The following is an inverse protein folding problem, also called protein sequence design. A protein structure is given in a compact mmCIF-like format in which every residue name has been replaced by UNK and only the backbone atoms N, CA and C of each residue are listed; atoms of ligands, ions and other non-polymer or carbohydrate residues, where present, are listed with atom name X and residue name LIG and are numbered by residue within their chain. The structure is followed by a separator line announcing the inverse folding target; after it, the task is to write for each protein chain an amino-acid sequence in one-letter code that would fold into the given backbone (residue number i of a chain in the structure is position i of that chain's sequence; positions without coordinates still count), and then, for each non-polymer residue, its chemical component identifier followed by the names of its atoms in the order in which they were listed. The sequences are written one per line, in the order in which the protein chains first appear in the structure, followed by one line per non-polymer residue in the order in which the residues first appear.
data_IF_111935003578
#
_entry.id   IF_111935003578
#
_cell.length_a   1.000
_cell.length_b   1.000
_cell.length_c   1.000
_cell.angle_alpha   90.00
_cell.angle_beta   90.00
_cell.angle_gamma   90.00
#
_symmetry.space_group_name_H-M   'P 1'
#
loop_
_entity.id
_entity.type
_entity.pdbx_description
1 polymer ?
#
# COMPACT_ATOMS: atom_id res chain seq x y z
N UNK A 1 15.27 -72.71 1.05
CA UNK A 1 16.16 -71.89 0.40
C UNK A 1 15.56 -70.69 0.94
N UNK A 2 15.91 -70.11 1.80
CA UNK A 2 16.37 -68.89 2.72
C UNK A 2 15.63 -67.33 1.95
N UNK A 3 14.96 -66.26 1.97
CA UNK A 3 15.23 -64.86 2.10
C UNK A 3 13.86 -63.94 3.25
N UNK A 4 14.24 -64.13 4.10
CA UNK A 4 13.72 -63.20 4.94
C UNK A 4 13.89 -61.65 4.61
N UNK A 5 12.91 -61.47 4.39
CA UNK A 5 12.41 -59.56 4.49
C UNK A 5 12.43 -58.80 5.67
N UNK A 6 13.37 -58.44 6.82
CA UNK A 6 13.22 -57.37 7.70
C UNK A 6 12.83 -55.81 6.89
N UNK A 7 11.46 -55.25 6.88
CA UNK A 7 11.48 -54.50 6.87
C UNK A 7 11.73 -53.55 7.47
N UNK A 8 12.55 -52.37 7.25
CA UNK A 8 12.79 -51.31 8.65
C UNK A 8 11.55 -50.16 8.52
N UNK A 9 11.36 -49.53 9.45
CA UNK A 9 10.42 -48.73 9.33
C UNK A 9 11.08 -47.88 10.09
N UNK A 10 11.17 -46.80 8.86
CA UNK A 10 11.43 -45.47 8.81
C UNK A 10 11.26 -44.31 9.97
N UNK A 11 10.81 -43.99 11.28
CA UNK A 11 9.86 -42.94 12.12
C UNK A 11 10.71 -41.72 11.69
N UNK A 12 10.08 -40.86 11.12
CA UNK A 12 9.75 -39.39 10.35
C UNK A 12 9.33 -39.02 11.55
N UNK A 13 10.48 -38.69 12.48
CA UNK A 13 10.07 -37.48 13.83
C UNK A 13 9.70 -35.89 13.03
N UNK A 14 8.80 -35.84 13.19
CA UNK A 14 7.78 -34.22 12.62
C UNK A 14 7.92 -33.57 13.65
N UNK A 15 9.43 -32.61 13.52
CA UNK A 15 9.33 -31.66 14.74
C UNK A 15 8.42 -30.45 14.18
N UNK A 16 7.26 -29.83 15.21
CA UNK A 16 6.76 -29.01 15.04
C UNK A 16 7.31 -28.31 14.95
N UNK A 17 7.14 -26.79 13.88
CA UNK A 17 7.79 -25.61 13.81
C UNK A 17 7.01 -24.78 14.43
N UNK A 18 7.38 -24.50 15.97
CA UNK A 18 6.08 -23.61 16.49
C UNK A 18 7.16 -22.26 15.60
N UNK A 19 6.00 -21.43 15.25
CA UNK A 19 6.38 -20.03 14.12
C UNK A 19 5.91 -19.12 15.53
N UNK A 20 6.96 -18.83 16.09
CA UNK A 20 6.78 -17.52 17.10
C UNK A 20 6.56 -16.46 16.27
N UNK A 21 5.52 -16.42 16.04
CA UNK A 21 4.47 -15.02 15.48
C UNK A 21 4.77 -13.77 16.77
N UNK A 22 6.27 -13.24 16.03
CA UNK A 22 6.91 -12.14 16.69
C UNK A 22 5.86 -11.41 16.72
N UNK A 23 5.54 -10.85 18.04
CA UNK A 23 4.17 -9.81 18.07
C UNK A 23 5.12 -8.63 18.02
N UNK A 24 5.16 -8.20 16.41
CA UNK A 24 5.64 -6.74 16.12
C UNK A 24 5.75 -6.11 17.07
N UNK A 25 6.41 -5.37 18.29
CA UNK A 25 6.20 -4.18 18.88
C UNK A 25 5.73 -2.63 18.07
N UNK A 26 4.47 -2.46 18.51
CA UNK A 26 3.94 -1.51 17.93
C UNK A 26 4.67 -0.71 18.09
N UNK A 27 5.28 0.74 17.22
CA UNK A 27 6.34 1.82 17.48
C UNK A 27 5.77 3.20 17.60
N UNK A 28 4.37 3.00 17.60
CA UNK A 28 3.11 3.64 17.45
C UNK A 28 2.42 4.51 18.71
N UNK A 29 2.94 3.56 19.93
CA UNK A 29 2.46 3.89 21.18
C UNK A 29 2.74 4.90 22.02
N UNK A 30 3.51 5.56 21.74
CA UNK A 30 3.08 7.15 22.42
C UNK A 30 1.98 8.17 21.29
N UNK A 31 1.70 8.03 20.01
CA UNK A 31 0.89 8.64 19.39
C UNK A 31 -0.88 8.45 20.43
N UNK A 32 -1.48 9.41 20.80
CA UNK A 32 -2.27 9.42 21.47
C UNK A 32 -3.56 10.36 20.56
N UNK A 33 -3.14 10.91 19.78
CA UNK A 33 -3.71 11.68 19.02
C UNK A 33 -4.20 11.07 17.76
N UNK A 34 -5.34 11.08 17.61
CA UNK A 34 -6.24 10.42 15.81
C UNK A 34 -5.53 11.71 14.78
N UNK A 35 -5.64 12.63 14.99
CA UNK A 35 -4.61 13.94 14.07
C UNK A 35 -3.57 13.40 13.89
N UNK A 36 -2.77 13.80 14.65
CA UNK A 36 -0.93 13.01 14.47
C UNK A 36 -0.97 11.53 14.31
N UNK A 37 -1.09 10.54 14.38
CA UNK A 37 -2.06 9.34 13.80
C UNK A 37 -2.13 9.53 12.16
N UNK A 38 -3.46 10.34 11.74
CA UNK A 38 -3.75 10.01 10.33
C UNK A 38 -2.72 10.89 9.50
N UNK A 39 -2.02 12.05 9.91
CA UNK A 39 -1.07 12.55 9.55
C UNK A 39 0.63 11.81 9.14
N UNK A 40 0.73 11.14 10.26
CA UNK A 40 1.95 10.33 10.25
C UNK A 40 2.13 9.08 9.41
N UNK A 41 0.95 8.54 8.89
CA UNK A 41 0.11 7.20 8.53
C UNK A 41 -0.09 7.68 6.78
N UNK A 42 -0.07 8.95 6.88
CA UNK A 42 -0.71 9.59 5.23
C UNK A 42 0.83 9.75 4.64
N UNK A 43 1.66 10.40 5.74
CA UNK A 43 3.21 10.78 5.19
C UNK A 43 4.05 9.60 5.16
N UNK A 44 3.72 8.49 5.83
CA UNK A 44 4.62 7.13 6.16
C UNK A 44 3.64 6.02 4.29
N UNK A 45 2.59 6.54 3.67
CA UNK A 45 2.45 5.47 2.89
C UNK A 45 2.97 6.61 1.84
N UNK A 46 3.11 7.87 1.94
CA UNK A 46 3.70 8.50 0.52
C UNK A 46 4.99 7.83 0.59
N UNK A 47 5.47 7.83 1.74
CA UNK A 47 7.35 7.77 2.09
C UNK A 47 7.36 5.94 1.54
N UNK A 48 6.41 4.96 1.33
CA UNK A 48 6.60 3.85 0.86
C UNK A 48 6.27 3.81 -0.51
N UNK A 49 5.35 4.53 -1.18
CA UNK A 49 5.53 4.72 -2.45
C UNK A 49 6.63 5.19 -2.87
N UNK A 50 7.38 6.45 -2.79
CA UNK A 50 8.85 6.98 -3.04
C UNK A 50 9.57 5.81 -2.80
N UNK A 51 9.94 5.26 -1.89
CA UNK A 51 10.80 4.22 -1.57
C UNK A 51 11.07 3.04 -2.50
N UNK A 52 9.74 2.72 -2.81
CA UNK A 52 9.58 1.56 -3.57
C UNK A 52 9.69 2.26 -5.34
N UNK A 53 9.79 3.30 -5.47
CA UNK A 53 9.96 3.70 -6.39
C UNK A 53 11.44 3.80 -7.30
N UNK A 54 12.33 3.91 -5.81
CA UNK A 54 13.62 4.27 -6.25
C UNK A 54 14.44 3.30 -6.59
N UNK A 55 15.77 3.86 -7.27
CA UNK A 55 16.78 2.89 -7.41
C UNK A 55 16.97 1.44 -6.16
N UNK A 56 17.53 0.55 -5.94
CA UNK A 56 18.05 -0.13 -5.27
C UNK A 56 16.98 -0.65 -4.03
N UNK A 57 15.31 -0.44 -4.15
CA UNK A 57 14.08 -0.76 -3.32
C UNK A 57 14.43 -2.00 -2.52
N UNK A 58 15.16 -3.25 -2.91
CA UNK A 58 15.36 -4.56 -2.93
C UNK A 58 16.11 -4.21 -1.12
N UNK A 59 17.01 -3.43 -1.25
CA UNK A 59 18.10 -3.33 0.02
C UNK A 59 17.32 -2.27 0.62
N UNK A 60 16.32 -1.56 0.95
CA UNK A 60 15.69 -0.57 1.48
C UNK A 60 14.81 -1.38 2.91
N UNK A 61 16.06 -1.03 3.84
CA UNK A 61 15.38 -1.82 5.27
C UNK A 61 14.31 -1.03 5.04
N UNK A 62 14.45 0.29 5.73
CA UNK A 62 12.83 0.94 6.36
C UNK A 62 11.74 0.76 5.30
N UNK A 63 12.00 0.58 4.04
CA UNK A 63 10.55 -0.10 3.25
C UNK A 63 10.10 -1.25 3.95
N UNK A 64 11.19 -2.57 3.73
CA UNK A 64 11.04 -3.79 4.52
C UNK A 64 10.25 -3.59 5.74
N UNK A 65 10.58 -2.92 6.66
CA UNK A 65 10.06 -2.11 8.13
C UNK A 65 8.74 -1.78 7.93
N UNK A 66 8.32 -1.37 6.72
CA UNK A 66 7.17 -0.24 6.87
C UNK A 66 5.94 -1.25 6.19
N UNK A 67 6.22 -2.08 5.23
CA UNK A 67 5.54 -3.25 4.65
C UNK A 67 5.38 -4.33 5.06
N UNK A 68 4.50 -5.01 5.19
CA UNK A 68 3.96 -6.32 6.43
C UNK A 68 4.38 -7.26 5.05
N UNK A 69 4.91 -8.59 4.95
CA UNK A 69 5.46 -9.29 4.35
C UNK A 69 4.34 -9.87 3.09
N UNK A 70 2.88 -10.08 3.47
CA UNK A 70 1.81 -10.52 2.75
C UNK A 70 1.06 -8.96 2.92
N UNK A 71 1.66 -7.98 2.72
CA UNK A 71 0.37 -6.68 2.69
C UNK A 71 0.31 -6.96 1.65
N UNK A 72 -1.01 -7.03 1.00
CA UNK A 72 -1.25 -6.60 -0.22
C UNK A 72 -1.73 -5.86 -1.02
N UNK A 73 -1.48 -5.46 -2.09
CA UNK A 73 -1.70 -4.30 -3.12
C UNK A 73 -2.63 -4.80 -4.33
N UNK A 74 -3.50 -3.36 -4.40
CA UNK A 74 -4.09 -3.85 -5.90
C UNK A 74 -4.79 -2.37 -6.05
N UNK A 75 -4.46 -2.10 -8.06
CA UNK A 75 -5.28 -0.64 -8.40
C UNK A 75 -5.50 -1.33 -9.63
N UNK A 76 -6.85 -0.90 -9.47
CA UNK A 76 -8.15 -1.12 -10.40
C UNK A 76 -8.34 0.34 -11.71
N UNK A 77 -8.90 -0.07 -12.82
CA UNK A 77 -9.20 0.85 -13.69
C UNK A 77 -10.62 0.78 -14.38
N UNK A 78 -11.41 1.59 -14.56
CA UNK A 78 -12.78 1.21 -14.90
C UNK A 78 -13.74 0.41 -13.90
N UNK A 79 -14.02 -1.03 -14.35
CA UNK A 79 -15.22 -1.77 -13.30
C UNK A 79 -14.00 -2.99 -13.00
N UNK A 80 -12.68 -2.89 -13.03
CA UNK A 80 -12.16 -3.99 -12.77
C UNK A 80 -10.49 -3.70 -11.69
N UNK A 81 -10.62 -4.56 -10.54
CA UNK A 81 -9.77 -4.58 -10.14
C UNK A 81 -8.30 -5.14 -10.72
N UNK A 82 -6.77 -5.04 -10.03
CA UNK A 82 -5.80 -5.67 -10.35
C UNK A 82 -5.15 -5.59 -9.28
N UNK A 83 -4.76 -7.20 -8.66
CA UNK A 83 -3.96 -7.70 -7.98
C UNK A 83 -2.54 -7.19 -8.56
N UNK A 84 -1.87 -6.51 -7.87
CA UNK A 84 -0.39 -6.53 -8.15
C UNK A 84 0.87 -6.86 -7.18
N UNK A 85 0.51 -7.78 -6.03
CA UNK A 85 1.25 -8.65 -5.30
C UNK A 85 1.21 -8.24 -4.23
N UNK A 86 2.00 -8.92 -3.66
CA UNK A 86 2.24 -8.72 -1.52
C UNK A 86 3.69 -7.94 -1.44
N UNK A 87 3.85 -7.74 -0.09
CA UNK A 87 4.80 -6.82 0.64
C UNK A 87 5.40 -6.00 0.03
N UNK A 88 6.59 -5.68 -0.26
CA UNK A 88 7.47 -4.87 -1.20
C UNK A 88 7.84 -4.77 -2.36
N UNK A 89 7.38 -6.02 -2.77
CA UNK A 89 7.19 -6.35 -4.63
C UNK A 89 5.80 -5.65 -4.71
N UNK A 90 5.02 -6.05 -4.04
CA UNK A 90 3.75 -5.08 -4.39
C UNK A 90 3.47 -3.86 -4.28
N UNK A 91 4.45 -3.32 -3.23
CA UNK A 91 4.99 -1.38 -3.20
C UNK A 91 5.24 -1.57 -4.59
N UNK A 92 6.45 -1.96 -4.74
CA UNK A 92 7.07 -1.53 -6.29
C UNK A 92 6.57 -1.55 -6.73
N UNK A 93 5.09 -2.91 -7.73
CA UNK A 93 4.04 -2.95 -8.77
C UNK A 93 3.66 -1.45 -8.49
N UNK A 94 2.97 -1.22 -7.18
CA UNK A 94 1.73 -0.06 -7.36
C UNK A 94 2.50 1.47 -7.53
N UNK A 95 3.78 1.50 -7.22
CA UNK A 95 4.67 2.27 -7.14
C UNK A 95 5.02 2.82 -8.95
N UNK A 96 5.15 1.36 -9.49
CA UNK A 96 5.73 1.69 -10.57
C UNK A 96 4.48 1.46 -12.02
N UNK A 97 3.44 1.10 -11.46
CA UNK A 97 1.83 1.41 -12.01
C UNK A 97 1.48 2.88 -12.16
N UNK A 98 1.36 3.68 -11.10
CA UNK A 98 0.72 4.71 -11.14
C UNK A 98 2.02 5.99 -11.54
N UNK A 99 3.30 5.97 -11.56
CA UNK A 99 4.60 6.99 -11.94
C UNK A 99 4.15 8.54 -11.54
N UNK A 100 3.68 8.43 -10.25
CA UNK A 100 2.98 9.53 -10.07
C UNK A 100 4.41 10.75 -9.10
N UNK A 101 4.34 11.55 -9.94
CA UNK A 101 4.44 12.81 -9.49
C UNK A 101 4.25 13.73 -8.54
N UNK A 102 3.02 13.87 -8.24
CA UNK A 102 2.51 14.26 -6.60
C UNK A 102 1.65 13.80 -6.39
N UNK A 103 1.45 13.98 -4.80
CA UNK A 103 0.72 13.53 -4.08
C UNK A 103 -0.08 14.98 -3.32
N UNK A 104 -1.27 13.99 -2.64
CA UNK A 104 -1.94 14.81 -1.74
C UNK A 104 -2.81 14.32 -0.63
N UNK A 105 -3.40 14.18 0.41
CA UNK A 105 -4.25 13.70 1.07
C UNK A 105 -4.81 14.92 2.40
N UNK A 106 -5.93 14.78 2.75
CA UNK A 106 -6.66 15.60 3.39
C UNK A 106 -6.04 15.70 5.02
N UNK A 107 -5.86 16.70 5.52
CA UNK A 107 -5.53 16.93 7.04
C UNK A 107 -6.59 16.57 7.72
N UNK A 108 -6.75 16.10 8.95
CA UNK A 108 -7.94 16.15 9.88
C UNK A 108 -7.89 16.82 11.37
N UNK A 109 -8.50 18.22 10.90
CA UNK A 109 -8.40 19.56 11.60
C UNK A 109 -9.58 19.32 12.68
N UNK A 110 -10.79 18.84 12.10
CA UNK A 110 -12.00 19.08 13.04
C UNK A 110 -12.42 18.20 13.74
N UNK A 111 -11.64 16.56 13.84
CA UNK A 111 -11.88 16.07 15.23
C UNK A 111 -10.60 15.03 15.46
N UNK A 112 -10.04 15.73 16.51
CA UNK A 112 -8.65 14.83 17.21
C UNK A 112 -9.23 14.13 18.66
N UNK A 113 -9.89 12.74 18.29
CA UNK A 113 -10.34 12.15 19.16
C UNK A 113 -9.12 11.08 19.69
N UNK A 114 -9.02 10.88 20.76
CA UNK A 114 -7.96 9.75 21.34
C UNK A 114 -8.13 8.50 20.20
N UNK A 115 -7.10 7.72 20.08
CA UNK A 115 -6.47 6.96 19.06
C UNK A 115 -6.01 5.75 20.06
N UNK A 116 -6.71 4.42 19.60
CA UNK A 116 -5.70 3.72 19.52
C UNK A 116 -4.42 2.83 18.43
N UNK A 117 -3.31 3.55 18.91
CA UNK A 117 -2.34 3.87 17.26
C UNK A 117 -1.85 2.35 17.27
N UNK A 118 -2.09 1.39 17.45
CA UNK A 118 -1.36 0.00 17.39
C UNK A 118 -2.70 -0.72 16.67
N UNK A 119 -4.05 -0.48 16.46
CA UNK A 119 -5.87 -1.01 16.07
C UNK A 119 -5.27 -0.94 14.72
N UNK A 120 -6.41 -1.52 14.08
CA UNK A 120 -6.20 -1.09 12.63
C UNK A 120 -6.50 0.47 12.01
N UNK A 121 -6.18 0.88 11.26
CA UNK A 121 -5.59 2.39 10.95
C UNK A 121 -6.02 2.31 9.59
N UNK A 122 -6.71 3.22 8.45
CA UNK A 122 -6.92 3.51 7.16
C UNK A 122 -6.66 5.06 6.78
N UNK A 123 -6.14 5.19 6.35
CA UNK A 123 -5.72 6.45 5.49
C UNK A 123 -6.05 7.00 3.65
N UNK A 124 -6.43 7.97 3.19
CA UNK A 124 -6.43 7.89 2.12
C UNK A 124 -5.02 9.06 1.21
N UNK A 125 -4.54 8.88 0.12
CA UNK A 125 -3.82 9.31 -0.59
C UNK A 125 -4.07 9.14 -1.67
N UNK A 126 -4.24 10.66 -2.36
CA UNK A 126 -4.03 10.80 -3.31
C UNK A 126 -2.51 10.52 -4.55
N UNK A 127 -2.53 10.13 -5.43
CA UNK A 127 -1.49 9.94 -6.10
C UNK A 127 -1.55 10.84 -7.74
N UNK A 128 -0.69 11.24 -8.06
CA UNK A 128 -1.20 11.76 -9.27
C UNK A 128 0.25 11.83 -10.13
N UNK A 129 -0.13 11.31 -11.40
CA UNK A 129 0.59 11.40 -12.48
C UNK A 129 0.32 12.56 -13.61
N UNK A 130 1.11 13.76 -13.87
CA UNK A 130 0.96 14.76 -14.10
C UNK A 130 1.22 14.64 -15.68
N UNK A 131 2.23 13.83 -16.41
CA UNK A 131 2.17 13.62 -17.54
C UNK A 131 0.90 12.77 -18.58
N UNK A 132 0.51 12.26 -17.66
CA UNK A 132 -0.30 10.84 -18.41
C UNK A 132 -1.88 11.67 -17.96
N UNK A 133 -2.03 12.61 -17.48
CA UNK A 133 -3.51 12.80 -16.49
C UNK A 133 -3.83 12.03 -16.08
N UNK A 134 -3.38 11.29 -15.11
CA UNK A 134 -4.03 9.84 -14.35
C UNK A 134 -4.18 10.28 -12.72
N UNK A 135 -5.15 9.93 -12.17
CA UNK A 135 -5.21 10.43 -10.53
C UNK A 135 -5.46 8.77 -10.08
N UNK A 136 -4.73 8.70 -9.07
CA UNK A 136 -4.63 7.38 -8.73
C UNK A 136 -5.07 7.48 -6.84
N UNK A 137 -6.46 7.15 -6.57
CA UNK A 137 -6.69 7.46 -4.87
C UNK A 137 -6.72 6.15 -4.31
N UNK A 138 -5.63 6.01 -3.65
CA UNK A 138 -5.51 5.07 -2.66
C UNK A 138 -5.74 4.81 -1.88
N UNK A 139 -6.51 4.01 -0.58
CA UNK A 139 -6.70 3.36 0.88
C UNK A 139 -5.77 2.44 1.20
N UNK A 140 -4.73 3.32 2.33
CA UNK A 140 -3.56 2.52 2.66
C UNK A 140 -4.16 2.06 4.26
N UNK A 141 -4.37 0.55 4.67
CA UNK A 141 -4.63 -0.11 5.76
C UNK A 141 -3.01 -0.29 6.64
N UNK A 142 -3.21 0.18 7.74
CA UNK A 142 -2.21 -0.75 8.79
C UNK A 142 -2.81 -1.50 10.01
N UNK A 143 -2.10 -2.09 10.03
CA UNK A 143 -1.62 -2.68 11.48
C UNK A 143 -0.83 -2.84 12.30
N UNK A 144 -0.80 -2.09 13.95
CA UNK A 144 0.60 -2.08 14.09
C UNK A 144 1.29 -0.96 13.80
N UNK A 145 0.51 -0.05 13.09
CA UNK A 145 1.81 1.12 12.12
C UNK A 145 2.84 0.77 11.20
N UNK A 146 2.39 -0.74 10.62
CA UNK A 146 2.67 -1.58 9.39
C UNK A 146 2.31 -1.49 8.06
N UNK A 147 1.86 -1.07 7.17
CA UNK A 147 1.11 -1.09 5.96
C UNK A 147 0.75 -2.80 5.73
N UNK A 148 -0.53 -3.20 5.52
CA UNK A 148 -1.38 -4.66 5.51
C UNK A 148 -1.99 -4.48 4.15
N UNK A 149 -2.31 -3.37 3.60
CA UNK A 149 -3.34 -3.34 2.48
C UNK A 149 -3.04 -2.38 1.77
N UNK A 150 -2.93 -1.80 0.65
CA UNK A 150 -2.83 -1.35 -0.55
C UNK A 150 -3.83 -1.14 -1.51
N UNK A 151 -5.15 -0.02 -1.71
CA UNK A 151 -6.23 -0.95 -2.51
C UNK A 151 -6.87 0.67 -3.34
N UNK A 152 -7.03 0.99 -4.44
CA UNK A 152 -7.48 2.10 -4.94
C UNK A 152 -7.90 1.88 -6.49
N UNK A 153 -7.92 3.11 -7.32
CA UNK A 153 -8.60 3.03 -8.43
C UNK A 153 -7.65 4.26 -9.15
N UNK A 154 -7.24 3.99 -10.44
CA UNK A 154 -6.88 4.93 -11.50
C UNK A 154 -8.15 5.40 -12.21
N UNK A 155 -7.96 7.27 -12.25
CA UNK A 155 -8.97 7.55 -13.33
C UNK A 155 -8.17 8.63 -14.40
N UNK A 156 -8.18 9.02 -15.24
CA UNK A 156 -7.91 10.22 -16.04
C UNK A 156 -8.82 10.75 -15.97
N UNK A 157 -8.60 12.31 -15.58
CA UNK A 157 -8.68 13.15 -15.44
C UNK A 157 -8.25 14.55 -15.82
N UNK A 158 -9.03 15.46 -16.36
CA UNK A 158 -8.92 17.00 -17.37
C UNK A 158 -9.43 17.96 -16.27
N UNK A 159 -8.30 18.66 -16.44
CA UNK A 159 -8.27 20.45 -15.61
C UNK A 159 -8.60 21.29 -16.01
N UNK A 160 -9.53 22.60 -15.92
CA UNK A 160 -9.83 23.81 -16.75
C UNK A 160 -10.04 25.08 -15.87
N UNK A 161 -10.04 26.34 -16.21
CA UNK A 161 -10.04 27.05 -15.01
C UNK A 161 -11.68 27.38 -15.24
N UNK A 162 -12.02 27.94 -14.23
CA UNK A 162 -13.64 28.36 -14.29
C UNK A 162 -13.87 29.38 -14.92
N UNK A 163 -12.64 30.40 -15.38
CA UNK A 163 -12.74 31.59 -15.62
C UNK A 163 -12.74 31.91 -17.25
N UNK A 164 -12.51 30.52 -17.43
CA UNK A 164 -11.55 30.21 -19.23
C UNK A 164 -13.69 29.68 -19.66
N UNK A 165 -13.36 31.39 -20.58
CA UNK A 165 -14.47 30.53 -21.17
C UNK A 165 -14.16 29.72 -22.54
N UNK A 166 -15.18 28.65 -22.22
CA UNK A 166 -15.06 27.29 -23.32
C UNK A 166 -15.28 27.66 -24.57
N UNK A 167 -14.56 27.78 -25.61
CA UNK A 167 -14.37 28.12 -26.88
C UNK A 167 -14.15 26.61 -27.50
N UNK A 168 -15.64 26.26 -27.53
CA UNK A 168 -16.27 25.17 -28.48
C UNK A 168 -15.72 25.68 -29.59
N UNK A 169 -15.20 24.22 -30.18
CA UNK A 169 -14.97 24.86 -32.01
C UNK A 169 -15.98 24.43 -32.50
N UNK A 170 -17.00 24.96 -33.22
CA UNK A 170 -18.01 24.76 -34.11
C UNK A 170 -17.54 24.08 -35.24
N UNK A 171 -17.93 23.12 -34.72
CA UNK A 171 -17.88 21.64 -35.75
C UNK A 171 -18.71 22.13 -37.05
N UNK A 172 -18.25 22.74 -38.56
CA UNK A 172 -19.07 22.64 -39.19
C UNK A 172 -19.08 21.56 -40.20
N UNK A 173 -20.05 20.94 -40.27
CA UNK A 173 -20.46 19.93 -41.08
C UNK A 173 -19.68 20.15 -42.79
N UNK A 174 -19.30 19.02 -43.18
CA UNK A 174 -18.86 19.18 -44.69
C UNK A 174 -20.13 18.34 -45.44
#
# INVERSE_FOLDING_TARGET
MRLSWSRLVLALLAFPVLAHAETARCELDKITSGRDLHELLSRRSIEIIRRASAPHWELDAELTRFVAPEASFDLGGGDVGRPLGEGVMGARALSALMRADRYGFDAWSVMDLPTQSCSAQKVMVEFVNTRDSVRSKIAFSYLAGRLVEAKGWEVFYSTGSLDAEEKRPIVTPR
#
